data_IF_198329213695
#
_entry.id   IF_198329213695
#
_cell.length_a   1.000
_cell.length_b   1.000
_cell.length_c   1.000
_cell.angle_alpha   90.00
_cell.angle_beta   90.00
_cell.angle_gamma   90.00
#
_symmetry.space_group_name_H-M   'P 1'
#
loop_
_entity.id
_entity.type
_entity.pdbx_description
1 polymer ?
#
# COMPACT_ATOMS: atom_id res chain seq x y z
N UNK A 1 -61.47 7.36 24.36
CA UNK A 1 -62.29 6.83 22.75
C UNK A 1 -61.60 6.79 21.84
N UNK A 2 -61.07 5.62 21.28
CA UNK A 2 -60.78 5.29 19.62
C UNK A 2 -59.58 5.79 19.08
N UNK A 3 -58.65 5.32 18.79
CA UNK A 3 -58.38 4.58 17.99
C UNK A 3 -57.73 5.30 16.69
N UNK A 4 -56.64 5.24 15.92
CA UNK A 4 -55.71 4.21 16.07
C UNK A 4 -54.47 4.87 14.35
N UNK A 5 -53.27 4.04 14.22
CA UNK A 5 -52.72 3.23 13.40
C UNK A 5 -52.08 4.59 12.46
N UNK A 6 -50.79 4.80 12.37
CA UNK A 6 -49.99 4.96 10.71
C UNK A 6 -48.69 4.51 11.18
N UNK A 7 -48.77 3.05 10.59
CA UNK A 7 -47.57 2.09 10.54
C UNK A 7 -47.11 3.33 9.14
N UNK A 8 -45.06 3.76 9.06
CA UNK A 8 -44.69 3.25 8.10
C UNK A 8 -43.22 2.69 8.47
N UNK A 9 -43.10 1.76 7.66
CA UNK A 9 -42.04 0.76 7.75
C UNK A 9 -40.51 1.50 6.91
N UNK A 10 -39.56 1.58 7.60
CA UNK A 10 -38.48 1.69 6.64
C UNK A 10 -36.91 0.33 7.32
N UNK A 11 -37.51 -0.60 6.72
CA UNK A 11 -36.65 -2.26 6.60
C UNK A 11 -35.96 -1.77 5.36
N UNK A 12 -35.07 -1.09 4.96
CA UNK A 12 -34.68 -1.21 3.69
C UNK A 12 -32.71 -1.75 3.54
N UNK A 13 -32.81 -3.25 3.18
CA UNK A 13 -31.63 -4.07 2.75
C UNK A 13 -30.77 -4.04 3.46
N UNK A 14 -30.15 -4.70 4.56
CA UNK A 14 -29.40 -6.28 4.61
C UNK A 14 -29.49 -7.07 3.78
N UNK A 15 -29.14 -6.84 2.72
CA UNK A 15 -28.34 -7.93 1.99
C UNK A 15 -27.01 -7.94 1.96
N UNK A 16 -26.59 -9.14 2.70
CA UNK A 16 -25.39 -9.44 2.44
C UNK A 16 -25.77 -10.85 2.61
N UNK A 17 -25.25 -11.48 1.54
CA UNK A 17 -24.92 -13.03 0.36
C UNK A 17 -25.38 -13.84 1.51
N UNK A 18 -26.41 -14.50 1.60
CA UNK A 18 -27.22 -15.85 2.10
C UNK A 18 -26.34 -16.50 0.55
N UNK A 19 -25.11 -17.08 0.50
CA UNK A 19 -24.83 -18.03 -0.53
C UNK A 19 -25.27 -19.10 0.20
N UNK A 20 -26.33 -19.74 -0.47
CA UNK A 20 -26.22 -21.01 -0.22
C UNK A 20 -25.45 -21.58 -0.60
N UNK A 21 -25.43 -23.18 0.07
CA UNK A 21 -24.58 -23.85 0.32
C UNK A 21 -25.49 -25.31 -0.41
N UNK A 22 -25.33 -24.66 -2.12
CA UNK A 22 -26.02 -25.95 -3.18
C UNK A 22 -24.83 -26.35 -3.59
N UNK A 23 -24.44 -27.68 -3.52
CA UNK A 23 -23.93 -28.74 -3.87
C UNK A 23 -22.57 -28.32 -4.95
N UNK A 24 -21.50 -27.51 -4.31
CA UNK A 24 -20.22 -27.08 -5.31
C UNK A 24 -19.32 -27.93 -5.59
N UNK A 25 -19.58 -29.25 -4.56
CA UNK A 25 -18.69 -30.37 -4.74
C UNK A 25 -18.15 -30.82 -6.22
N UNK A 26 -19.75 -31.19 -6.59
CA UNK A 26 -19.31 -31.90 -7.92
C UNK A 26 -19.22 -31.38 -9.31
N UNK A 27 -19.54 -29.75 -9.45
CA UNK A 27 -19.25 -29.07 -10.66
C UNK A 27 -17.42 -28.77 -10.62
N UNK A 28 -17.23 -28.40 -9.66
CA UNK A 28 -15.17 -27.70 -9.38
C UNK A 28 -14.68 -29.42 -10.22
N UNK A 29 -14.62 -30.65 -9.93
CA UNK A 29 -13.96 -31.56 -10.59
C UNK A 29 -14.07 -32.14 -11.51
N UNK A 30 -15.70 -31.70 -12.33
CA UNK A 30 -16.13 -31.79 -13.84
C UNK A 30 -14.90 -31.15 -15.00
N UNK A 31 -14.27 -29.49 -13.96
CA UNK A 31 -13.08 -29.09 -15.04
C UNK A 31 -11.82 -29.65 -14.94
N UNK A 32 -11.36 -31.18 -14.48
CA UNK A 32 -10.39 -31.53 -14.57
C UNK A 32 -10.87 -32.89 -14.85
N UNK A 33 -9.37 -33.55 -16.26
CA UNK A 33 -9.93 -35.21 -16.24
C UNK A 33 -9.56 -35.68 -15.35
N UNK A 34 -10.07 -37.28 -14.77
CA UNK A 34 -9.28 -38.27 -14.19
C UNK A 34 -7.87 -37.87 -14.08
N UNK A 35 -7.02 -38.15 -14.73
CA UNK A 35 -5.62 -38.12 -14.57
C UNK A 35 -5.18 -36.83 -14.02
N UNK A 36 -5.27 -35.93 -14.26
CA UNK A 36 -5.40 -34.51 -13.68
C UNK A 36 -5.52 -34.37 -12.41
N UNK A 37 -7.03 -34.89 -11.93
CA UNK A 37 -7.30 -35.19 -10.57
C UNK A 37 -6.49 -35.69 -9.74
N UNK A 38 -5.67 -36.68 -9.93
CA UNK A 38 -4.83 -37.85 -9.46
C UNK A 38 -3.29 -36.87 -9.65
N UNK A 39 -3.52 -36.52 -10.34
CA UNK A 39 -1.72 -35.82 -10.15
C UNK A 39 -2.10 -34.57 -9.35
N UNK A 40 -2.76 -33.72 -9.08
CA UNK A 40 -3.26 -32.69 -8.39
C UNK A 40 -3.06 -32.71 -6.87
N UNK A 41 -3.96 -34.77 -6.37
CA UNK A 41 -4.15 -34.56 -5.38
C UNK A 41 -2.69 -35.14 -4.62
N UNK A 42 -1.88 -35.92 -5.44
CA UNK A 42 -0.81 -36.89 -5.45
C UNK A 42 0.31 -35.19 -5.21
N UNK A 43 0.17 -34.72 -5.72
CA UNK A 43 1.24 -33.15 -5.43
C UNK A 43 0.59 -32.67 -4.38
N UNK A 44 -0.65 -32.53 -3.79
CA UNK A 44 -1.32 -31.33 -2.82
C UNK A 44 -0.88 -32.61 -2.11
N UNK A 45 -0.94 -33.78 -1.42
CA UNK A 45 -0.70 -34.67 -0.23
C UNK A 45 1.17 -35.07 -0.24
N UNK A 46 1.35 -34.87 -1.19
CA UNK A 46 3.37 -35.35 -1.35
C UNK A 46 3.89 -34.24 -0.56
N UNK A 47 3.61 -32.73 -1.01
CA UNK A 47 4.15 -32.13 -1.29
C UNK A 47 3.95 -31.64 0.25
N UNK A 48 5.04 -30.41 0.58
CA UNK A 48 5.35 -29.84 1.95
C UNK A 48 5.21 -28.18 1.62
N UNK A 49 4.98 -27.53 2.74
CA UNK A 49 4.67 -25.86 2.19
C UNK A 49 5.26 -24.87 1.64
N UNK A 50 6.73 -25.48 1.53
CA UNK A 50 7.76 -24.89 0.87
C UNK A 50 7.85 -25.41 -0.76
N UNK A 51 7.40 -26.27 -0.76
CA UNK A 51 7.23 -27.25 -2.15
C UNK A 51 5.92 -25.83 -3.17
N UNK A 52 4.79 -26.07 -2.03
CA UNK A 52 3.72 -25.70 -2.68
C UNK A 52 3.47 -24.11 -2.81
N UNK A 53 4.82 -23.72 -2.27
CA UNK A 53 4.89 -21.79 -1.94
C UNK A 53 5.61 -21.60 -3.52
N UNK A 54 5.91 -22.46 -4.72
CA UNK A 54 6.38 -22.57 -5.78
C UNK A 54 5.25 -21.73 -6.77
N UNK A 55 3.98 -22.20 -5.96
CA UNK A 55 2.87 -21.70 -7.03
C UNK A 55 1.81 -20.60 -6.62
N UNK A 56 1.11 -20.22 -7.80
CA UNK A 56 0.10 -18.60 -6.99
C UNK A 56 -0.32 -19.02 -6.16
N UNK A 57 0.10 -19.13 -4.67
CA UNK A 57 -0.69 -18.87 -3.49
C UNK A 57 -0.35 -18.44 -2.24
N UNK A 58 -0.69 -18.21 -1.28
CA UNK A 58 -0.08 -17.34 -0.16
C UNK A 58 -0.12 -17.86 1.03
N UNK A 59 1.37 -18.07 1.36
CA UNK A 59 2.15 -18.63 2.17
C UNK A 59 0.86 -18.70 3.85
N UNK A 60 -0.34 -17.85 4.23
CA UNK A 60 -0.78 -17.89 5.04
C UNK A 60 -1.86 -19.04 4.64
N UNK A 61 -2.35 -19.60 3.53
CA UNK A 61 -3.49 -20.26 2.72
C UNK A 61 -2.54 -22.06 2.69
N UNK A 62 -1.02 -22.09 2.70
CA UNK A 62 -0.37 -23.17 2.67
C UNK A 62 -0.35 -23.35 4.00
N UNK A 63 -0.33 -22.80 4.96
CA UNK A 63 -0.41 -22.94 6.48
C UNK A 63 -1.81 -23.57 6.47
N UNK A 64 -2.85 -23.21 5.86
CA UNK A 64 -4.17 -23.63 6.30
C UNK A 64 -4.32 -24.68 5.96
N UNK A 65 -3.77 -25.16 4.45
CA UNK A 65 -3.68 -26.33 3.89
C UNK A 65 -3.14 -27.49 4.36
N UNK A 66 -1.43 -27.23 5.36
CA UNK A 66 -0.67 -27.66 5.77
C UNK A 66 -1.45 -28.47 7.44
N UNK A 67 -2.17 -27.15 7.77
CA UNK A 67 -3.23 -27.32 9.19
C UNK A 67 -4.64 -28.38 8.96
N UNK A 68 -5.19 -28.38 8.11
CA UNK A 68 -5.95 -29.28 7.44
C UNK A 68 -5.76 -30.46 7.49
N UNK A 69 -4.32 -30.73 6.66
CA UNK A 69 -4.02 -32.13 6.19
C UNK A 69 -3.33 -32.97 7.73
N UNK A 70 -3.08 -32.20 9.21
CA UNK A 70 -2.46 -32.34 10.05
C UNK A 70 -3.75 -33.05 11.02
N UNK A 71 -4.91 -32.51 10.47
CA UNK A 71 -6.00 -32.27 11.47
C UNK A 71 -7.22 -33.54 10.84
N UNK A 72 -7.06 -33.68 9.68
CA UNK A 72 -8.21 -34.45 8.93
C UNK A 72 -7.33 -36.06 7.66
N UNK A 73 -6.61 -35.88 7.86
CA UNK A 73 -5.01 -36.57 6.76
C UNK A 73 -5.21 -36.44 5.32
N UNK A 74 -5.04 -37.00 4.17
CA UNK A 74 -4.59 -36.86 3.30
C UNK A 74 -6.01 -36.75 2.44
N UNK A 75 -6.09 -35.40 1.36
CA UNK A 75 -6.97 -35.24 0.47
C UNK A 75 -7.06 -36.19 -0.19
N UNK A 76 -8.68 -36.75 0.15
CA UNK A 76 -9.59 -37.78 -1.23
C UNK A 76 -9.84 -37.22 -1.92
N UNK A 77 -10.36 -36.09 -1.99
CA UNK A 77 -11.20 -35.27 -3.17
C UNK A 77 -10.62 -33.95 -3.31
N UNK A 78 -10.81 -33.56 -4.29
CA UNK A 78 -10.61 -31.89 -4.94
C UNK A 78 -11.88 -31.11 -4.03
N UNK A 79 -12.93 -31.61 -3.77
CA UNK A 79 -14.10 -30.94 -3.00
C UNK A 79 -13.72 -30.77 -1.60
N UNK A 80 -12.80 -31.66 -0.83
CA UNK A 80 -12.42 -31.47 0.50
C UNK A 80 -11.24 -30.43 0.21
N UNK A 81 -10.43 -30.04 -0.74
CA UNK A 81 -9.32 -28.50 -0.60
C UNK A 81 -10.72 -27.87 -0.44
N UNK A 82 -11.47 -27.59 -0.96
CA UNK A 82 -12.56 -26.65 -1.06
C UNK A 82 -12.96 -26.12 0.63
N UNK A 83 -13.20 -27.12 1.40
CA UNK A 83 -13.16 -26.93 2.74
C UNK A 83 -12.22 -26.07 3.51
N UNK A 84 -11.08 -25.81 2.81
CA UNK A 84 -9.94 -25.43 3.53
C UNK A 84 -10.08 -24.21 3.43
N UNK A 85 -10.04 -23.47 5.20
CA UNK A 85 -10.05 -22.31 5.40
C UNK A 85 -9.62 -21.35 4.17
N UNK A 86 -10.15 -20.20 3.21
CA UNK A 86 -9.56 -19.34 2.54
C UNK A 86 -9.01 -19.43 1.62
N UNK A 87 -9.19 -20.95 1.08
CA UNK A 87 -9.37 -21.75 -0.72
C UNK A 87 -10.82 -21.75 -0.91
N UNK A 88 -10.98 -20.36 -1.72
CA UNK A 88 -11.95 -20.38 -2.84
C UNK A 88 -11.81 -21.20 -4.21
N UNK A 89 -13.30 -21.32 -4.61
CA UNK A 89 -12.99 -22.20 -6.13
C UNK A 89 -12.01 -20.94 -7.00
N UNK A 90 -12.09 -20.17 -7.11
CA UNK A 90 -11.26 -19.19 -7.78
C UNK A 90 -9.29 -19.27 -7.59
N UNK A 91 -9.53 -19.91 -6.24
CA UNK A 91 -8.26 -19.97 -6.10
C UNK A 91 -7.69 -21.29 -6.22
N UNK A 92 -8.62 -22.51 -5.62
CA UNK A 92 -8.12 -23.54 -5.90
C UNK A 92 -7.80 -23.80 -7.58
N UNK A 93 -9.11 -23.34 -8.24
CA UNK A 93 -8.91 -23.07 -9.69
C UNK A 93 -7.66 -23.08 -9.95
N UNK A 94 -7.05 -21.46 -9.55
CA UNK A 94 -5.81 -21.29 -10.16
C UNK A 94 -4.18 -21.75 -9.29
N UNK A 95 -4.57 -22.64 -8.46
CA UNK A 95 -3.55 -23.54 -8.09
C UNK A 95 -3.51 -24.83 -8.70
N UNK A 96 -4.50 -25.23 -8.96
CA UNK A 96 -4.85 -26.57 -9.89
C UNK A 96 -4.26 -26.30 -11.21
N UNK A 97 -4.89 -25.05 -11.66
CA UNK A 97 -3.98 -24.81 -13.19
C UNK A 97 -2.48 -24.83 -12.74
N UNK A 98 -1.58 -23.93 -12.11
CA UNK A 98 -0.58 -23.91 -12.49
C UNK A 98 0.20 -25.38 -11.88
N UNK A 99 -0.61 -26.15 -10.91
CA UNK A 99 0.23 -27.51 -10.52
C UNK A 99 -0.21 -27.94 -12.34
N UNK A 100 -0.59 -28.30 -12.99
CA UNK A 100 -0.76 -28.78 -14.50
C UNK A 100 0.29 -28.37 -15.33
N UNK A 101 0.14 -26.51 -15.37
CA UNK A 101 1.20 -26.09 -16.05
C UNK A 101 2.69 -26.52 -15.81
N UNK A 102 2.55 -27.25 -14.62
CA UNK A 102 3.90 -26.91 -14.08
C UNK A 102 4.82 -25.48 -14.44
N UNK A 103 4.02 -24.85 -14.23
CA UNK A 103 4.37 -23.11 -14.03
C UNK A 103 4.57 -22.72 -12.75
N UNK A 104 6.54 -23.32 -12.47
CA UNK A 104 7.27 -22.64 -10.97
C UNK A 104 7.06 -21.69 -11.55
N UNK A 105 6.92 -20.84 -10.08
CA UNK A 105 7.18 -18.80 -10.18
C UNK A 105 8.55 -19.54 -9.99
N UNK A 106 9.49 -18.86 -10.96
CA UNK A 106 11.15 -19.35 -10.57
C UNK A 106 11.39 -18.16 -9.16
N UNK A 107 12.05 -18.66 -8.79
CA UNK A 107 12.36 -17.84 -7.16
C UNK A 107 12.64 -16.34 -7.63
N UNK A 108 13.98 -15.65 -8.20
CA UNK A 108 13.89 -14.61 -8.88
C UNK A 108 12.28 -13.81 -9.42
N UNK A 109 11.44 -14.59 -9.88
CA UNK A 109 10.25 -13.71 -10.09
C UNK A 109 9.33 -14.00 -9.14
N UNK A 110 8.98 -14.91 -8.18
CA UNK A 110 8.47 -15.03 -6.89
C UNK A 110 9.18 -13.97 -5.82
N UNK A 111 10.45 -13.19 -5.84
CA UNK A 111 11.10 -12.33 -5.13
C UNK A 111 10.77 -11.01 -5.73
N UNK A 112 11.10 -11.01 -7.05
CA UNK A 112 10.38 -9.77 -7.48
C UNK A 112 8.83 -9.38 -7.33
N UNK A 113 7.88 -10.06 -7.15
CA UNK A 113 6.84 -10.03 -6.82
C UNK A 113 6.43 -9.70 -6.06
N UNK A 114 7.05 -10.45 -5.17
CA UNK A 114 7.14 -10.10 -2.77
C UNK A 114 7.35 -8.58 -2.86
N UNK A 115 8.74 -8.26 -3.67
CA UNK A 115 8.98 -7.12 -3.75
C UNK A 115 8.18 -6.10 -3.98
N UNK A 116 7.76 -6.42 -5.52
CA UNK A 116 6.52 -5.34 -5.86
C UNK A 116 5.42 -4.93 -5.29
N UNK A 117 4.76 -6.07 -4.91
CA UNK A 117 3.61 -6.44 -3.52
C UNK A 117 3.72 -5.62 -2.48
N UNK A 118 4.79 -6.00 -1.68
CA UNK A 118 5.07 -4.81 -0.65
C UNK A 118 5.64 -3.34 -0.79
N UNK A 119 6.47 -2.99 -2.40
CA UNK A 119 6.31 -2.05 -2.90
C UNK A 119 5.00 -1.52 -3.40
N UNK A 120 3.97 -1.37 -3.82
CA UNK A 120 2.95 -0.63 -4.36
C UNK A 120 2.21 -0.19 -3.39
N UNK A 121 2.74 0.29 -2.33
CA UNK A 121 1.42 0.80 -1.60
C UNK A 121 2.05 1.76 -0.22
N UNK A 122 3.19 2.31 0.15
CA UNK A 122 3.90 2.63 0.87
C UNK A 122 3.86 4.21 0.34
N UNK A 123 4.11 4.67 -0.84
CA UNK A 123 4.63 5.76 -1.81
C UNK A 123 3.11 6.48 -1.97
N UNK A 124 2.71 7.45 -2.08
CA UNK A 124 1.66 8.26 -3.00
C UNK A 124 2.02 9.39 -3.11
N UNK A 125 2.23 9.31 -5.03
CA UNK A 125 1.92 8.34 -6.10
C UNK A 125 2.93 7.04 -6.07
N UNK A 126 2.63 6.28 -6.37
CA UNK A 126 3.50 5.08 -6.42
C UNK A 126 4.36 5.64 -7.79
N UNK A 127 5.74 5.61 -6.75
CA UNK A 127 6.70 5.16 -7.65
C UNK A 127 7.09 3.99 -9.00
N UNK A 128 7.39 4.64 -9.78
CA UNK A 128 7.89 3.22 -11.20
C UNK A 128 9.63 2.91 -10.49
N UNK A 129 9.43 1.44 -10.97
CA UNK A 129 10.64 0.68 -10.75
C UNK A 129 12.29 1.87 -11.44
N UNK A 130 11.60 2.10 -12.41
CA UNK A 130 12.44 2.96 -13.56
C UNK A 130 12.84 3.64 -13.03
N UNK A 131 11.96 4.86 -12.32
CA UNK A 131 12.25 6.09 -11.92
C UNK A 131 12.98 5.99 -10.55
N UNK A 132 12.70 4.88 -9.90
CA UNK A 132 13.66 4.40 -8.41
C UNK A 132 15.24 4.27 -8.67
N UNK A 133 15.38 3.73 -9.62
CA UNK A 133 16.92 3.19 -10.32
C UNK A 133 17.50 4.43 -10.75
N UNK A 134 17.01 5.60 -11.08
CA UNK A 134 17.75 7.02 -11.68
C UNK A 134 17.49 7.85 -10.64
N UNK A 135 17.19 7.33 -9.39
CA UNK A 135 17.20 8.51 -7.98
C UNK A 135 18.52 8.79 -7.56
N UNK A 136 19.47 9.60 -7.19
CA UNK A 136 20.78 9.61 -6.99
C UNK A 136 20.24 10.08 -5.40
N UNK A 137 19.88 10.92 -4.72
CA UNK A 137 19.67 11.51 -3.41
C UNK A 137 17.84 11.58 -3.38
N UNK A 138 17.57 11.64 -1.84
CA UNK A 138 16.57 12.16 -1.40
C UNK A 138 16.27 13.14 -0.43
N UNK A 139 15.46 13.89 -0.26
CA UNK A 139 15.11 14.32 0.70
C UNK A 139 13.39 14.35 1.52
N UNK A 140 13.87 13.81 2.73
CA UNK A 140 12.44 13.44 4.13
C UNK A 140 12.15 14.81 4.58
N UNK A 141 11.18 15.58 4.28
CA UNK A 141 10.39 16.56 4.96
C UNK A 141 9.25 16.25 5.79
N UNK A 142 9.41 16.93 7.14
CA UNK A 142 8.34 16.93 8.29
C UNK A 142 7.88 17.78 8.75
N UNK A 143 6.77 18.14 8.50
CA UNK A 143 6.14 19.97 8.78
C UNK A 143 5.28 19.23 9.43
N UNK A 144 5.19 20.18 10.65
CA UNK A 144 4.58 20.69 12.23
C UNK A 144 4.46 21.77 12.74
N UNK A 145 3.31 22.12 13.40
CA UNK A 145 2.38 23.17 13.66
C UNK A 145 3.64 24.38 14.34
N UNK A 146 4.32 22.97 15.05
CA UNK A 146 6.02 24.22 15.89
C UNK A 146 7.45 24.48 14.73
N UNK A 147 7.01 23.68 13.35
CA UNK A 147 8.32 23.98 12.73
C UNK A 147 8.20 23.02 11.59
N UNK A 148 9.39 22.87 10.63
CA UNK A 148 9.70 22.16 9.46
C UNK A 148 10.94 21.78 10.00
N UNK A 149 11.30 20.24 9.73
CA UNK A 149 12.73 19.57 9.27
C UNK A 149 12.76 18.84 8.17
N UNK A 150 13.79 19.21 7.48
CA UNK A 150 14.22 18.15 6.49
C UNK A 150 15.75 17.58 6.81
N UNK A 151 15.85 16.25 6.16
CA UNK A 151 16.98 15.45 6.30
C UNK A 151 17.40 15.12 4.29
N UNK A 152 18.88 15.32 4.04
CA UNK A 152 19.09 14.82 2.80
C UNK A 152 19.70 13.76 2.74
N UNK A 153 19.04 12.59 2.09
CA UNK A 153 19.74 11.40 2.06
C UNK A 153 20.75 11.03 0.24
N UNK A 154 21.62 10.46 0.53
CA UNK A 154 22.39 10.05 -0.87
C UNK A 154 22.44 8.48 -0.76
N UNK A 155 21.59 8.25 -2.26
CA UNK A 155 21.54 6.26 -2.40
C UNK A 155 22.60 5.97 -2.58
N UNK A 156 23.81 6.43 -3.12
CA UNK A 156 25.28 5.79 -3.22
C UNK A 156 25.84 5.05 -2.17
N UNK A 157 25.53 5.86 -0.80
CA UNK A 157 26.29 5.66 0.38
C UNK A 157 25.37 5.41 1.28
N UNK A 158 24.01 5.38 1.24
CA UNK A 158 22.82 5.63 2.05
C UNK A 158 23.23 6.60 3.39
N UNK A 159 23.98 8.16 2.69
CA UNK A 159 24.75 8.47 3.83
C UNK A 159 23.60 9.84 4.06
N UNK A 160 23.57 10.34 5.20
CA UNK A 160 23.07 12.12 5.56
C UNK A 160 23.89 12.58 5.43
N UNK A 161 23.59 13.81 3.72
CA UNK A 161 24.23 14.43 3.67
C UNK A 161 23.93 16.01 4.48
N UNK A 162 23.11 16.24 4.72
CA UNK A 162 22.65 17.44 5.63
C UNK A 162 21.27 17.51 5.93
N UNK A 163 21.22 17.88 7.55
CA UNK A 163 19.86 17.94 8.40
C UNK A 163 19.96 19.29 8.43
N UNK A 164 18.50 19.77 8.67
CA UNK A 164 17.88 20.73 9.68
C UNK A 164 16.91 20.63 9.87
N UNK A 165 16.29 22.25 10.77
CA UNK A 165 15.16 22.66 10.73
C UNK A 165 14.81 24.51 10.69
N UNK A 166 13.54 24.19 10.76
CA UNK A 166 13.30 25.79 11.02
C UNK A 166 11.91 26.24 11.96
N UNK A 167 12.20 26.82 12.93
CA UNK A 167 11.60 26.73 14.33
C UNK A 167 9.99 27.61 13.54
N UNK A 168 8.96 27.67 13.82
CA UNK A 168 7.59 28.62 13.34
C UNK A 168 7.34 29.13 14.85
N UNK A 169 8.07 29.28 16.11
CA UNK A 169 7.80 29.64 17.12
C UNK A 169 8.00 31.26 17.28
N UNK A 170 8.79 31.72 16.24
CA UNK A 170 9.11 33.10 15.95
C UNK A 170 7.85 33.64 14.84
N UNK A 171 6.74 33.00 14.96
CA UNK A 171 5.43 33.43 13.14
C UNK A 171 4.86 33.61 14.35
N UNK A 172 3.80 34.94 13.82
CA UNK A 172 2.87 35.64 13.91
C UNK A 172 1.63 34.94 14.61
N UNK A 173 0.77 34.72 15.38
CA UNK A 173 -0.44 33.73 15.74
C UNK A 173 -1.26 33.81 14.69
N UNK A 174 -0.90 35.26 13.61
CA UNK A 174 -2.16 35.69 12.79
C UNK A 174 -1.00 35.75 11.51
N UNK A 175 -0.97 34.93 10.77
CA UNK A 175 -0.20 35.09 9.26
C UNK A 175 -1.41 35.27 8.34
N UNK A 176 -0.98 36.44 7.40
CA UNK A 176 -1.82 36.28 6.35
C UNK A 176 -1.04 35.66 5.03
N UNK A 177 -2.04 35.51 4.05
CA UNK A 177 -1.46 33.82 3.16
C UNK A 177 -0.16 35.12 2.41
N UNK A 178 0.07 36.26 1.98
CA UNK A 178 1.71 36.96 2.00
C UNK A 178 2.40 36.56 2.31
N UNK A 179 2.33 36.66 3.93
CA UNK A 179 3.15 36.51 4.89
C UNK A 179 3.79 34.28 5.06
N UNK A 180 2.79 33.68 4.79
CA UNK A 180 2.86 32.48 4.61
C UNK A 180 3.23 32.54 2.85
N UNK A 181 3.20 32.72 2.04
CA UNK A 181 4.07 32.73 1.00
C UNK A 181 5.71 33.16 1.10
N UNK A 182 6.06 34.18 1.55
CA UNK A 182 7.39 34.85 2.18
C UNK A 182 7.80 33.57 2.87
N UNK A 183 7.62 33.34 4.09
CA UNK A 183 7.91 32.54 4.47
C UNK A 183 8.27 30.99 3.91
N UNK A 184 6.90 30.45 3.24
CA UNK A 184 7.40 29.58 2.15
C UNK A 184 8.58 29.01 1.36
N UNK A 185 8.47 30.64 0.78
CA UNK A 185 9.64 30.80 -0.44
C UNK A 185 11.50 30.74 0.67
N UNK A 186 10.74 31.28 1.97
CA UNK A 186 12.53 31.15 2.66
C UNK A 186 12.68 29.96 3.37
N UNK A 187 11.92 28.93 3.54
CA UNK A 187 12.17 27.49 3.94
C UNK A 187 12.10 26.93 2.47
N UNK A 188 11.80 27.26 1.42
CA UNK A 188 12.35 26.43 -0.06
C UNK A 188 13.47 26.65 -0.06
N UNK A 189 13.85 27.99 0.12
CA UNK A 189 15.53 28.45 -0.53
C UNK A 189 16.61 27.57 0.37
N UNK A 190 16.26 27.31 1.94
CA UNK A 190 16.97 26.36 2.43
C UNK A 190 17.15 24.82 2.87
N UNK A 191 15.67 24.68 2.34
CA UNK A 191 15.81 23.17 1.32
C UNK A 191 17.04 22.78 0.60
N UNK A 192 17.76 21.75 0.59
CA UNK A 192 18.58 21.14 -0.55
C UNK A 192 17.87 20.80 -2.10
N UNK A 193 18.47 20.72 -3.12
CA UNK A 193 17.86 20.20 -4.00
C UNK A 193 18.13 18.78 -4.31
N UNK A 194 17.10 17.92 -4.63
CA UNK A 194 17.34 16.15 -4.68
C UNK A 194 15.87 16.23 -5.35
N UNK A 195 16.03 14.52 -6.12
CA UNK A 195 14.98 14.27 -7.14
C UNK A 195 13.69 13.49 -6.35
N UNK A 196 13.62 13.60 -5.38
CA UNK A 196 12.89 13.32 -5.07
C UNK A 196 12.48 14.12 -3.46
N UNK A 197 11.20 14.53 -3.09
CA UNK A 197 11.14 14.66 -1.70
C UNK A 197 9.79 14.16 -1.09
N UNK A 198 9.76 13.74 0.29
CA UNK A 198 9.10 12.40 0.39
C UNK A 198 8.80 13.55 1.77
N UNK A 199 7.64 12.88 2.15
CA UNK A 199 6.46 13.66 3.29
C UNK A 199 5.64 12.62 3.89
N UNK A 200 5.67 12.79 5.39
CA UNK A 200 4.92 11.58 6.23
C UNK A 200 3.33 11.85 5.25
N UNK A 201 2.19 10.89 5.02
CA UNK A 201 0.77 11.36 5.18
C UNK A 201 0.46 11.47 6.49
N UNK A 202 -0.14 12.40 6.89
CA UNK A 202 -0.79 12.31 8.48
C UNK A 202 -2.21 11.98 7.86
N UNK A 203 -2.88 11.26 8.70
CA UNK A 203 -4.45 10.73 8.59
C UNK A 203 -5.78 12.38 9.00
N UNK A 204 -5.87 12.65 7.70
CA UNK A 204 -7.23 13.24 7.81
C UNK A 204 -7.99 12.67 8.67
N UNK A 205 -8.53 13.03 10.04
CA UNK A 205 -9.22 12.55 11.19
C UNK A 205 -10.69 12.62 10.79
N UNK A 206 -11.28 11.74 10.76
CA UNK A 206 -12.60 11.80 10.20
C UNK A 206 -13.35 12.74 10.95
N UNK A 207 -14.70 13.11 10.41
CA UNK A 207 -15.59 14.39 10.73
C UNK A 207 -16.00 14.70 11.82
N UNK A 208 -15.89 13.86 12.70
CA UNK A 208 -16.45 13.65 14.67
C UNK A 208 -14.70 13.88 15.18
N UNK A 209 -13.30 14.23 14.79
CA UNK A 209 -12.33 14.57 15.25
C UNK A 209 -11.70 15.36 14.86
N UNK A 210 -11.14 16.54 15.89
CA UNK A 210 -10.35 17.73 15.54
C UNK A 210 -9.33 17.62 14.43
N UNK A 211 -9.19 18.46 13.48
CA UNK A 211 -8.32 18.30 12.31
C UNK A 211 -7.26 18.17 13.09
N UNK A 212 -6.25 17.25 12.13
CA UNK A 212 -4.78 16.94 12.68
C UNK A 212 -3.94 18.12 12.60
N UNK A 213 -4.63 19.02 11.55
CA UNK A 213 -3.92 20.33 10.70
C UNK A 213 -4.21 21.22 11.18
N UNK A 214 -3.90 22.42 11.48
CA UNK A 214 -4.40 23.63 11.89
C UNK A 214 -4.26 24.28 10.44
N UNK A 215 -5.16 25.37 9.95
CA UNK A 215 -5.19 26.09 8.58
C UNK A 215 -4.38 26.49 8.39
N UNK A 216 -3.49 27.15 9.27
CA UNK A 216 -2.18 27.89 8.56
C UNK A 216 -0.93 26.87 8.26
N UNK A 217 -0.64 25.35 8.94
CA UNK A 217 0.00 24.41 8.75
C UNK A 217 -0.49 24.07 6.93
N UNK A 218 -1.68 23.56 7.02
CA UNK A 218 -1.94 22.98 5.50
C UNK A 218 -2.13 24.08 4.39
N UNK A 219 -1.88 25.44 4.37
CA UNK A 219 -1.83 26.39 3.61
C UNK A 219 0.04 26.56 3.27
N UNK A 220 0.77 26.44 4.11
CA UNK A 220 1.73 26.84 4.40
C UNK A 220 2.77 25.63 3.44
N UNK A 221 2.11 24.34 3.87
CA UNK A 221 2.87 22.77 3.31
C UNK A 221 2.14 23.17 1.84
N UNK A 222 1.10 23.51 1.48
CA UNK A 222 0.36 23.75 -0.20
C UNK A 222 0.67 24.50 -0.89
N UNK A 223 1.87 25.63 0.09
CA UNK A 223 2.42 26.49 -0.70
C UNK A 223 3.89 26.10 -1.11
N UNK A 224 4.00 25.16 0.11
CA UNK A 224 5.70 24.85 -0.10
C UNK A 224 5.46 23.75 -0.87
N UNK A 225 4.83 22.43 -1.56
CA UNK A 225 4.38 21.32 -2.13
C UNK A 225 4.74 22.18 -3.66
N UNK A 226 4.12 23.62 -3.65
CA UNK A 226 3.96 24.13 -5.00
C UNK A 226 5.02 24.78 -5.92
N UNK A 227 5.54 25.38 -4.30
CA UNK A 227 7.09 26.01 -4.64
C UNK A 227 8.07 25.16 -5.12
N UNK A 228 8.26 23.49 -4.64
CA UNK A 228 8.91 22.70 -4.76
C UNK A 228 9.09 21.92 -6.09
N UNK A 229 8.16 22.04 -6.61
CA UNK A 229 7.75 21.39 -7.37
C UNK A 229 8.04 22.31 -9.10
N UNK A 230 7.68 23.55 -8.87
CA UNK A 230 7.90 24.70 -9.80
C UNK A 230 9.49 25.34 -9.70
N UNK A 231 9.54 25.33 -9.05
CA UNK A 231 10.82 26.29 -8.43
C UNK A 231 12.05 25.95 -9.17
N UNK A 232 13.14 26.60 -10.03
CA UNK A 232 14.26 26.76 -10.81
C UNK A 232 15.45 26.14 -9.89
N UNK A 233 15.49 25.92 -8.67
CA UNK A 233 16.29 25.51 -7.61
C UNK A 233 16.22 24.20 -7.42
N UNK A 234 15.40 23.85 -7.66
CA UNK A 234 14.79 22.27 -7.53
C UNK A 234 13.88 21.59 -8.99
N UNK A 235 13.72 22.25 -9.64
CA UNK A 235 13.70 21.69 -11.16
C UNK A 235 14.41 22.20 -12.32
N UNK A 236 15.63 21.21 -12.53
CA UNK A 236 16.56 21.21 -13.10
C UNK A 236 15.94 20.61 -14.56
N UNK A 237 15.46 19.95 -15.04
CA UNK A 237 14.76 19.03 -16.09
C UNK A 237 13.30 19.26 -16.41
N UNK A 238 13.18 20.13 -17.81
CA UNK A 238 12.43 20.30 -18.36
C UNK A 238 11.59 22.35 -18.47
N UNK A 239 12.68 22.80 -19.17
CA UNK A 239 11.81 24.33 -19.28
C UNK A 239 11.88 24.15 -20.99
N UNK A 240 11.99 23.17 -21.23
CA UNK A 240 11.40 23.02 -22.92
C UNK A 240 10.08 23.33 -23.01
N UNK A 241 9.81 24.68 -24.36
CA UNK A 241 8.79 25.12 -24.80
C UNK A 241 7.24 24.62 -24.83
N UNK A 242 7.45 22.81 -24.82
CA UNK A 242 6.52 22.30 -24.91
C UNK A 242 5.38 21.35 -24.52
N UNK A 243 6.00 20.97 -23.09
CA UNK A 243 5.56 20.12 -22.22
C UNK A 243 4.71 20.68 -20.96
N UNK A 244 3.31 20.98 -21.71
CA UNK A 244 2.27 20.87 -20.49
C UNK A 244 2.47 20.44 -19.06
N UNK A 245 3.39 19.16 -18.60
CA UNK A 245 3.48 18.86 -17.38
C UNK A 245 4.43 18.87 -16.45
N UNK A 246 3.97 19.30 -15.23
CA UNK A 246 5.06 19.66 -14.22
C UNK A 246 5.39 17.97 -13.63
N UNK A 247 6.79 17.54 -13.69
CA UNK A 247 7.14 16.56 -12.88
C UNK A 247 6.85 16.54 -11.61
N UNK A 248 5.93 15.72 -10.96
CA UNK A 248 5.97 15.73 -9.46
C UNK A 248 6.69 15.23 -8.81
N UNK A 249 7.37 15.94 -8.20
CA UNK A 249 8.91 15.31 -7.10
C UNK A 249 8.28 14.84 -5.96
N UNK A 250 7.02 15.08 -5.51
CA UNK A 250 6.33 15.13 -4.23
C UNK A 250 5.60 13.74 -3.65
N UNK A 251 6.21 13.08 -2.76
CA UNK A 251 5.97 11.25 -2.87
C UNK A 251 5.46 11.87 -1.14
N UNK A 252 4.25 10.87 -0.51
CA UNK A 252 3.88 10.97 0.65
C UNK A 252 3.96 9.38 1.01
N UNK A 253 5.03 9.24 2.17
CA UNK A 253 5.43 7.86 2.98
C UNK A 253 4.08 7.47 4.13
N UNK A 254 3.35 6.45 3.59
CA UNK A 254 2.12 6.00 4.37
C UNK A 254 2.37 6.20 5.95
N UNK A 255 1.41 6.67 6.65
CA UNK A 255 1.21 7.17 8.10
C UNK A 255 2.09 6.07 9.03
N UNK A 256 2.91 5.91 10.31
CA UNK A 256 3.48 5.24 10.93
C UNK A 256 4.39 4.28 10.04
N UNK A 257 4.39 4.06 8.79
CA UNK A 257 5.45 3.06 8.24
C UNK A 257 6.82 3.98 8.68
N UNK A 258 7.42 4.65 8.92
CA UNK A 258 8.51 4.98 9.76
C UNK A 258 8.49 4.49 10.98
N UNK A 259 7.66 5.09 12.15
CA UNK A 259 7.55 4.38 13.15
C UNK A 259 7.72 2.69 13.68
N UNK A 260 7.35 1.89 12.39
CA UNK A 260 7.08 0.45 12.25
C UNK A 260 8.55 -0.04 11.84
N UNK A 261 8.95 0.65 10.89
CA UNK A 261 10.19 -0.16 10.13
C UNK A 261 11.13 0.33 11.01
N UNK A 262 11.43 1.31 12.36
CA UNK A 262 12.49 1.54 13.04
C UNK A 262 12.01 0.99 14.68
N UNK A 263 10.77 0.09 14.57
CA UNK A 263 10.30 -0.79 15.50
C UNK A 263 9.94 0.60 17.03
N UNK A 264 10.18 1.87 16.49
CA UNK A 264 9.81 3.05 18.09
C UNK A 264 8.39 2.73 17.95
N UNK A 265 7.37 2.05 17.02
CA UNK A 265 5.55 2.27 17.33
C UNK A 265 5.13 1.12 18.07
N UNK A 266 5.29 1.89 19.54
CA UNK A 266 4.57 1.38 20.67
C UNK A 266 3.01 1.42 20.54
N UNK A 267 2.54 0.29 21.09
CA UNK A 267 0.94 0.16 20.85
C UNK A 267 -0.04 -1.26 21.03
#
# INVERSE_FOLDING_TARGET
MFISKGMSFAITKISRFCSSNVALGNTFEEKFTATEREKILDILNSSNADELSKFKVTRNRLKNLVNWKNKKGAFSTLSEVLEVDGLGINILDRLCQSILSEDVIDSDKQTRLAINKLRKTNLVPNLHIADLNGLTCAVGLHIESAGISWAKLEKANNKLVTWNYNDFSALPKKVLPTDAFQFAVKIMNSIPPADIYILESKQISGPNKNPTYSPQQLELTSMLIALLNTSPKHTLEHRGPTTDHYPNKIYYLKNRLPARLFGALIG
#
